data_IF_551065596750
#
_entry.id   IF_551065596750
#
_cell.length_a   1.000
_cell.length_b   1.000
_cell.length_c   1.000
_cell.angle_alpha   90.00
_cell.angle_beta   90.00
_cell.angle_gamma   90.00
#
_symmetry.space_group_name_H-M   'P 1'
#
loop_
_entity.id
_entity.type
_entity.pdbx_description
1 polymer ?
#
# COMPACT_ATOMS: atom_id res chain seq x y z
N UNK A 1 19.36 -27.57 -4.52
CA UNK A 1 18.14 -26.31 -4.05
C UNK A 1 18.20 -25.05 -4.28
N UNK A 2 17.64 -25.14 -4.98
CA UNK A 2 17.82 -23.26 -5.26
C UNK A 2 16.65 -21.95 -6.29
N UNK A 3 16.45 -22.92 -5.98
CA UNK A 3 14.97 -22.19 -7.12
C UNK A 3 13.71 -22.26 -6.18
N UNK A 4 13.57 -21.21 -5.29
CA UNK A 4 12.43 -21.11 -4.46
C UNK A 4 12.30 -19.33 -3.91
N UNK A 5 13.55 -18.64 -3.95
CA UNK A 5 13.40 -17.69 -3.46
C UNK A 5 12.98 -16.84 -4.42
N UNK A 6 13.45 -16.60 -6.10
CA UNK A 6 12.95 -15.98 -6.96
C UNK A 6 11.71 -15.88 -7.72
N UNK A 7 10.59 -16.81 -7.09
CA UNK A 7 9.76 -16.97 -7.64
C UNK A 7 8.62 -15.91 -6.89
N UNK A 8 9.10 -15.12 -5.91
CA UNK A 8 8.18 -14.77 -5.32
C UNK A 8 8.19 -13.01 -5.62
N UNK A 9 9.60 -12.62 -6.17
CA UNK A 9 9.99 -11.44 -5.83
C UNK A 9 9.31 -10.92 -7.77
N UNK A 10 9.48 -11.92 -8.16
CA UNK A 10 8.65 -11.21 -9.71
C UNK A 10 7.27 -11.10 -9.82
N UNK A 11 6.19 -11.33 -8.83
CA UNK A 11 5.20 -10.85 -8.85
C UNK A 11 4.53 -9.59 -8.84
N UNK A 12 5.36 -9.00 -8.40
CA UNK A 12 4.72 -7.79 -8.34
C UNK A 12 5.75 -6.30 -9.27
N UNK A 13 6.09 -6.73 -10.39
CA UNK A 13 6.37 -6.32 -11.29
C UNK A 13 5.60 -4.54 -11.40
N UNK A 14 6.57 -3.37 -12.06
CA UNK A 14 6.11 -2.08 -11.86
C UNK A 14 4.12 -2.24 -13.08
N UNK A 15 3.42 -1.61 -12.15
CA UNK A 15 2.39 -1.49 -12.87
C UNK A 15 2.58 -0.27 -13.54
N UNK A 16 1.70 -0.55 -14.76
CA UNK A 16 1.66 0.78 -16.07
C UNK A 16 0.22 1.35 -15.65
N UNK A 17 0.21 2.68 -15.82
CA UNK A 17 -0.94 3.61 -15.90
C UNK A 17 -0.92 4.04 -16.75
N UNK A 18 -2.32 3.94 -17.84
CA UNK A 18 -2.71 4.59 -18.58
C UNK A 18 -4.13 5.29 -18.68
N UNK A 19 -3.77 6.22 -19.27
CA UNK A 19 -4.82 7.33 -19.97
C UNK A 19 -5.33 7.73 -21.29
N UNK A 20 -6.27 7.28 -21.42
CA UNK A 20 -7.38 6.85 -23.00
C UNK A 20 -6.41 6.14 -24.09
N UNK A 21 -5.60 5.17 -23.36
CA UNK A 21 -4.76 4.12 -24.06
C UNK A 21 -3.36 4.74 -23.89
N UNK A 22 -3.11 5.68 -23.61
CA UNK A 22 -1.76 6.10 -23.69
C UNK A 22 -1.06 5.59 -22.64
N UNK A 23 0.41 5.56 -22.43
CA UNK A 23 1.36 5.04 -21.31
C UNK A 23 1.55 6.28 -20.57
N UNK A 24 1.14 6.47 -19.40
CA UNK A 24 1.12 8.04 -18.60
C UNK A 24 2.30 8.00 -18.14
N UNK A 25 2.47 7.08 -17.07
CA UNK A 25 3.37 6.92 -15.79
C UNK A 25 3.43 5.42 -15.27
N UNK A 26 4.24 4.59 -15.00
CA UNK A 26 4.83 3.57 -14.02
C UNK A 26 4.79 3.77 -12.46
N UNK A 27 4.36 3.02 -11.97
CA UNK A 27 4.10 2.71 -10.15
C UNK A 27 5.64 1.48 -10.23
N UNK A 28 6.10 1.90 -9.36
CA UNK A 28 7.23 1.34 -8.58
C UNK A 28 6.51 0.07 -8.04
N UNK A 29 7.84 -0.87 -8.02
CA UNK A 29 7.29 -2.03 -7.03
C UNK A 29 6.89 -2.04 -5.94
N UNK A 30 6.93 -1.11 -4.66
CA UNK A 30 6.74 -0.51 -3.56
C UNK A 30 5.22 0.07 -3.87
N UNK A 31 5.16 1.14 -4.46
CA UNK A 31 3.76 1.79 -4.69
C UNK A 31 2.79 0.54 -5.24
N UNK A 32 3.09 -0.57 -6.36
CA UNK A 32 1.95 -1.54 -6.89
C UNK A 32 1.89 -2.69 -6.04
N UNK A 33 2.45 -2.86 -4.85
CA UNK A 33 2.50 -3.50 -3.82
C UNK A 33 1.55 -3.04 -3.15
N UNK A 34 1.72 -1.75 -2.64
CA UNK A 34 0.75 -1.26 -1.56
C UNK A 34 -0.82 -1.12 -1.93
N UNK A 35 -0.80 -0.77 -3.59
CA UNK A 35 -2.22 -0.31 -4.15
C UNK A 35 -2.29 -1.85 -4.69
N UNK A 36 -1.99 -2.85 -4.83
CA UNK A 36 -2.63 -4.21 -5.02
C UNK A 36 -3.26 -4.62 -3.74
N UNK A 37 -2.55 -4.72 -2.16
CA UNK A 37 -2.85 -4.89 -1.20
C UNK A 37 -4.55 -3.81 -0.43
N UNK A 38 -4.35 -2.61 -1.09
CA UNK A 38 -4.90 -1.77 -0.18
C UNK A 38 -6.40 -2.04 -1.38
N UNK A 39 -6.59 -2.59 -2.45
CA UNK A 39 -7.79 -2.03 -3.68
C UNK A 39 -7.93 -3.97 -4.03
N UNK A 40 -6.76 -4.67 -4.89
CA UNK A 40 -7.23 -5.92 -5.80
C UNK A 40 -7.21 -7.15 -4.73
N UNK A 41 -7.79 -8.33 -5.45
CA UNK A 41 -7.91 -9.26 -4.47
C UNK A 41 -6.56 -9.53 -3.88
N UNK A 42 -5.57 -9.09 -4.20
CA UNK A 42 -4.47 -9.27 -3.35
C UNK A 42 -4.42 -9.74 -1.52
N UNK A 43 -4.05 -10.67 -1.02
CA UNK A 43 -4.26 -10.74 0.35
C UNK A 43 -3.45 -11.04 1.47
N UNK A 44 -1.93 -11.48 0.25
CA UNK A 44 -0.95 -11.98 0.98
C UNK A 44 -0.02 -10.76 0.26
N UNK A 45 1.20 -10.76 0.93
CA UNK A 45 2.28 -10.11 0.43
C UNK A 45 3.61 -10.44 1.06
N UNK A 46 5.15 -9.77 0.61
CA UNK A 46 6.35 -10.09 0.97
C UNK A 46 6.94 -8.31 0.99
N UNK A 47 7.54 -7.63 1.74
CA UNK A 47 7.66 -6.57 2.18
C UNK A 47 9.36 -6.60 3.35
N UNK A 48 9.69 -5.55 2.56
CA UNK A 48 10.81 -5.15 3.70
C UNK A 48 10.84 -4.43 4.50
N UNK A 49 11.45 -3.92 5.93
CA UNK A 49 11.10 -2.70 6.72
C UNK A 49 12.77 -2.97 7.20
N UNK A 50 13.04 -1.36 7.28
CA UNK A 50 14.31 -0.77 7.72
C UNK A 50 14.06 -0.42 8.94
N UNK A 51 14.88 -0.70 9.91
CA UNK A 51 14.74 0.25 11.36
C UNK A 51 16.07 0.56 11.56
N UNK A 52 16.11 1.62 12.88
CA UNK A 52 17.42 1.65 13.42
C UNK A 52 17.63 0.96 15.01
N UNK A 53 18.13 0.29 15.10
CA UNK A 53 18.86 -0.10 16.33
C UNK A 53 19.60 0.13 17.52
N UNK A 54 19.93 1.30 17.93
CA UNK A 54 20.76 1.85 18.45
C UNK A 54 21.13 2.40 17.24
N UNK A 55 22.65 2.57 16.60
CA UNK A 55 22.97 2.80 15.42
C UNK A 55 23.28 1.87 14.59
N UNK A 56 22.64 0.86 14.72
CA UNK A 56 22.54 -0.33 13.43
C UNK A 56 21.14 0.11 12.13
N UNK A 57 21.93 0.09 11.36
CA UNK A 57 20.23 -0.78 10.76
C UNK A 57 19.79 -1.97 10.52
N UNK A 58 18.56 -2.32 10.78
CA UNK A 58 18.19 -3.82 10.54
C UNK A 58 17.16 -3.86 9.73
N UNK A 59 17.50 -4.13 8.62
CA UNK A 59 16.33 -5.02 7.39
C UNK A 59 15.39 -6.32 8.04
N UNK A 60 13.86 -6.08 8.11
CA UNK A 60 13.21 -6.87 8.73
C UNK A 60 12.52 -7.23 7.54
N UNK A 61 12.88 -8.78 6.96
CA UNK A 61 11.83 -9.24 6.09
C UNK A 61 10.36 -9.78 6.42
N UNK A 62 9.31 -9.42 6.12
CA UNK A 62 8.00 -9.45 6.27
C UNK A 62 7.10 -9.97 5.65
N UNK A 63 6.44 -10.85 5.93
CA UNK A 63 5.36 -11.93 5.87
C UNK A 63 3.96 -10.83 6.14
N UNK A 64 3.29 -10.13 5.41
CA UNK A 64 1.97 -9.39 5.47
C UNK A 64 0.57 -10.39 4.84
N UNK A 65 -0.38 -10.75 5.80
CA UNK A 65 -1.76 -11.25 5.44
C UNK A 65 -2.58 -10.08 5.75
N UNK A 66 -3.29 -9.32 4.86
CA UNK A 66 -4.46 -8.96 4.85
C UNK A 66 -5.28 -9.86 5.04
N UNK A 67 -6.00 -9.04 6.55
CA UNK A 67 -7.01 -10.07 7.45
C UNK A 67 -8.51 -9.22 6.95
N UNK A 68 -8.52 -7.62 6.48
CA UNK A 68 -9.64 -6.99 6.63
C UNK A 68 -8.82 -5.52 5.44
N UNK A 69 -9.82 -4.92 4.79
CA UNK A 69 -9.65 -3.83 3.73
C UNK A 69 -10.81 -3.15 3.19
N UNK A 70 -10.90 -1.74 3.54
CA UNK A 70 -12.11 -1.26 2.77
C UNK A 70 -11.38 0.30 1.96
N UNK A 71 -12.17 0.49 1.41
CA UNK A 71 -12.14 1.80 0.37
C UNK A 71 -13.60 2.56 0.73
N UNK A 72 -13.34 4.07 1.03
CA UNK A 72 -14.36 4.78 0.94
C UNK A 72 -14.56 6.18 0.86
N UNK A 73 -14.97 6.53 -0.77
CA UNK A 73 -15.19 7.72 -0.75
C UNK A 73 -16.02 8.60 0.14
N UNK A 74 -15.75 9.69 0.77
CA UNK A 74 -17.00 10.54 0.97
C UNK A 74 -16.46 12.43 0.86
N UNK A 75 -17.63 12.82 1.11
CA UNK A 75 -17.68 14.27 1.19
C UNK A 75 -17.74 15.34 2.41
N UNK A 76 -16.36 15.50 2.61
CA UNK A 76 -16.11 16.56 3.89
C UNK A 76 -16.19 17.58 3.70
N UNK A 77 -17.38 18.67 4.05
CA UNK A 77 -17.60 19.81 3.37
C UNK A 77 -17.78 19.71 2.01
N UNK A 78 -16.80 20.65 1.49
CA UNK A 78 -16.45 20.44 0.27
C UNK A 78 -15.48 19.63 -0.58
N UNK A 79 -15.04 19.03 0.48
CA UNK A 79 -13.73 18.43 -0.37
C UNK A 79 -13.84 16.81 0.04
N UNK A 80 -13.64 16.18 -1.67
CA UNK A 80 -13.72 14.53 -1.50
C UNK A 80 -12.23 14.29 -0.69
N UNK A 81 -12.81 13.27 0.18
CA UNK A 81 -11.59 12.30 0.77
C UNK A 81 -11.88 10.71 0.60
N UNK A 82 -10.84 10.16 0.44
CA UNK A 82 -11.07 8.74 -0.05
C UNK A 82 -10.19 8.44 1.12
N UNK A 83 -10.72 7.11 1.96
CA UNK A 83 -10.34 6.77 2.90
C UNK A 83 -10.26 5.42 2.90
N UNK A 84 -8.69 4.61 3.06
CA UNK A 84 -8.32 3.42 3.83
C UNK A 84 -8.48 2.95 4.98
N UNK A 85 -9.35 2.08 4.90
CA UNK A 85 -9.16 1.37 6.41
C UNK A 85 -8.70 0.14 6.47
N UNK A 86 -7.33 -0.31 6.47
CA UNK A 86 -6.69 -1.59 6.30
C UNK A 86 -6.33 -2.30 8.27
N UNK A 87 -6.56 -3.70 8.23
CA UNK A 87 -6.16 -4.50 9.45
C UNK A 87 -5.36 -5.76 8.38
N UNK A 88 -4.07 -5.80 8.97
CA UNK A 88 -3.51 -7.26 8.70
C UNK A 88 -2.39 -7.64 9.60
N UNK A 89 -2.04 -9.08 9.42
CA UNK A 89 -1.22 -9.30 10.23
C UNK A 89 0.24 -9.44 9.83
N UNK A 90 1.24 -9.48 10.73
CA UNK A 90 2.76 -9.67 9.85
C UNK A 90 3.53 -10.60 10.38
N UNK A 91 4.00 -11.12 10.04
CA UNK A 91 5.19 -12.09 10.42
C UNK A 91 6.63 -11.79 9.77
N UNK A 92 8.03 -12.08 10.75
CA UNK A 92 9.14 -11.67 10.51
C UNK A 92 9.46 -13.25 10.05
N UNK A 93 9.85 -13.00 8.61
CA UNK A 93 10.13 -14.30 7.83
C UNK A 93 11.92 -14.28 7.84
N UNK A 94 12.89 -13.08 7.96
CA UNK A 94 14.02 -13.16 8.81
C UNK A 94 14.69 -11.84 8.96
N UNK A 95 15.81 -11.36 9.58
CA UNK A 95 16.14 -9.89 9.70
C UNK A 95 17.44 -9.74 9.55
N UNK A 96 18.15 -8.89 8.46
CA UNK A 96 19.61 -8.31 7.96
C UNK A 96 20.04 -7.30 9.18
N UNK A 97 21.42 -8.09 9.79
CA UNK A 97 21.89 -6.97 10.76
C UNK A 97 23.38 -7.15 10.17
N UNK A 98 23.74 -5.90 9.85
CA UNK A 98 25.13 -5.40 8.91
C UNK A 98 25.33 -6.39 7.96
N UNK A 99 24.17 -6.67 7.64
CA UNK A 99 24.80 -7.80 6.02
C UNK A 99 25.33 -9.29 6.62
N UNK A 100 24.18 -10.04 7.88
CA UNK A 100 24.17 -11.13 8.64
C UNK A 100 22.38 -11.45 8.75
N UNK A 101 22.48 -12.25 7.32
CA UNK A 101 21.16 -12.46 7.80
C UNK A 101 20.84 -13.66 9.05
N UNK A 102 19.61 -13.31 9.76
CA UNK A 102 19.20 -14.44 10.70
C UNK A 102 17.66 -14.73 10.77
N UNK A 103 17.85 -16.28 10.38
CA UNK A 103 15.80 -16.68 10.62
C UNK A 103 15.37 -16.86 11.64
N UNK A 104 14.23 -16.12 11.56
CA UNK A 104 13.86 -15.78 13.33
C UNK A 104 12.51 -16.95 13.01
N UNK A 105 11.74 -17.42 14.11
CA UNK A 105 11.07 -18.36 14.33
C UNK A 105 9.00 -17.86 13.62
N UNK A 106 8.73 -18.56 13.27
CA UNK A 106 7.58 -18.23 12.85
C UNK A 106 6.26 -17.44 13.73
N UNK A 107 7.07 -18.18 14.90
CA UNK A 107 5.94 -17.75 16.36
C UNK A 107 6.73 -17.05 17.05
N UNK A 108 7.85 -16.12 16.61
CA UNK A 108 8.55 -14.96 16.87
C UNK A 108 7.08 -13.52 17.22
N UNK A 109 6.86 -13.01 18.23
CA UNK A 109 6.51 -11.31 18.31
C UNK A 109 7.24 -10.42 17.72
N UNK A 110 6.33 -9.82 16.71
CA UNK A 110 6.80 -8.64 15.63
C UNK A 110 7.31 -7.87 16.83
N UNK A 111 8.07 -6.86 16.96
CA UNK A 111 8.40 -5.49 17.82
C UNK A 111 7.40 -4.84 17.16
N UNK A 112 6.83 -3.65 18.15
CA UNK A 112 6.04 -2.90 17.63
C UNK A 112 6.40 -1.42 17.06
N UNK A 113 7.69 -1.57 17.08
CA UNK A 113 8.53 -0.66 16.24
C UNK A 113 8.49 -1.00 15.33
N UNK A 114 8.71 -2.04 14.63
CA UNK A 114 8.60 -2.74 13.06
C UNK A 114 7.50 -2.59 12.25
N UNK A 115 6.41 -2.91 13.77
CA UNK A 115 5.37 -3.18 12.59
C UNK A 115 4.72 -1.36 12.21
N UNK A 116 5.11 -0.63 13.25
CA UNK A 116 4.61 0.90 12.71
C UNK A 116 5.74 1.23 11.49
N UNK A 117 6.62 1.16 11.92
CA UNK A 117 7.45 1.44 10.19
C UNK A 117 6.98 0.51 8.80
N UNK A 118 6.57 -0.68 9.21
CA UNK A 118 5.71 -1.08 8.42
C UNK A 118 4.71 -0.03 8.13
N UNK A 119 3.64 0.32 9.13
CA UNK A 119 2.57 0.76 8.68
C UNK A 119 2.50 2.19 8.23
N UNK A 120 3.78 2.82 8.61
CA UNK A 120 4.43 4.05 7.80
C UNK A 120 4.65 4.14 6.36
N UNK A 121 5.10 2.54 6.26
CA UNK A 121 6.06 2.73 5.10
C UNK A 121 4.85 2.31 3.93
N UNK A 122 3.78 1.84 4.12
CA UNK A 122 2.81 0.96 3.20
C UNK A 122 1.71 2.21 3.01
N UNK A 123 1.69 2.96 3.81
CA UNK A 123 0.89 4.57 3.43
C UNK A 123 1.74 5.14 2.72
N UNK A 124 2.88 5.41 3.04
CA UNK A 124 4.03 6.40 1.84
C UNK A 124 3.90 6.01 0.76
N UNK A 125 3.56 4.06 0.65
CA UNK A 125 4.25 4.22 -0.72
C UNK A 125 2.51 3.96 -1.59
N UNK A 126 1.29 3.90 -0.57
CA UNK A 126 0.10 4.07 -1.40
C UNK A 126 0.09 5.73 -1.68
N UNK A 127 -0.06 6.38 -0.69
CA UNK A 127 -0.33 8.10 -1.03
C UNK A 127 0.90 8.55 -2.80
N UNK A 128 2.08 7.62 -2.39
CA UNK A 128 2.64 7.91 -3.38
C UNK A 128 1.99 7.11 -5.13
N UNK A 129 1.69 6.19 -4.71
CA UNK A 129 0.86 5.50 -5.98
C UNK A 129 -0.61 6.44 -6.81
N UNK A 130 -1.33 6.88 -5.37
CA UNK A 130 -2.14 7.37 -5.84
C UNK A 130 -1.62 9.32 -6.46
N UNK A 131 -0.69 10.03 -5.86
CA UNK A 131 -0.29 10.99 -5.81
C UNK A 131 0.62 10.88 -7.71
N UNK A 132 1.33 9.79 -8.09
CA UNK A 132 1.79 9.55 -9.13
C UNK A 132 0.76 9.40 -10.28
N UNK A 133 -0.58 8.78 -9.63
CA UNK A 133 -2.11 8.52 -10.65
C UNK A 133 -2.82 9.50 -10.76
N UNK A 134 -2.93 10.80 -9.60
CA UNK A 134 -3.45 11.78 -9.95
C UNK A 134 -3.02 12.34 -10.96
N UNK A 135 -1.53 13.22 -10.81
CA UNK A 135 -0.59 13.60 -11.50
C UNK A 135 -1.05 13.53 -12.82
N UNK A 136 -0.99 12.29 -13.33
CA UNK A 136 -1.00 12.08 -14.63
C UNK A 136 -3.02 11.49 -15.10
N UNK A 137 -3.75 12.21 -14.58
CA UNK A 137 -5.28 11.84 -15.07
C UNK A 137 -5.61 10.76 -15.12
N UNK A 138 -4.84 9.87 -14.38
CA UNK A 138 -5.23 8.63 -14.06
C UNK A 138 -6.44 8.34 -12.77
N UNK A 139 -7.51 7.45 -13.36
CA UNK A 139 -8.43 7.67 -11.81
C UNK A 139 -8.31 6.23 -11.45
N UNK A 140 -7.06 5.77 -10.97
CA UNK A 140 -6.87 4.66 -10.71
C UNK A 140 -7.43 4.12 -9.35
N UNK A 141 -8.55 4.86 -8.78
CA UNK A 141 -9.09 4.10 -7.51
C UNK A 141 -10.68 4.12 -7.98
N UNK A 142 -11.06 4.31 -9.34
CA UNK A 142 -12.46 4.50 -9.71
C UNK A 142 -13.21 5.29 -9.27
N UNK A 143 -12.64 6.78 -8.78
CA UNK A 143 -13.22 8.05 -7.66
C UNK A 143 -14.39 8.78 -8.74
N UNK A 144 -13.99 8.67 -10.05
CA UNK A 144 -15.51 9.34 -10.61
C UNK A 144 -16.33 8.69 -10.65
N UNK A 145 -16.23 7.39 -10.69
CA UNK A 145 -17.75 6.16 -10.64
C UNK A 145 -17.71 5.96 -9.30
N UNK A 146 -17.00 5.67 -8.30
CA UNK A 146 -17.62 6.48 -6.82
C UNK A 146 -18.46 7.61 -6.76
N UNK A 147 -17.70 8.23 -7.38
CA UNK A 147 -18.68 9.61 -6.77
C UNK A 147 -19.50 9.90 -7.41
N UNK A 148 -19.97 9.53 -8.92
CA UNK A 148 -21.34 9.42 -9.42
C UNK A 148 -22.03 8.48 -8.74
N UNK A 149 -21.62 7.05 -8.45
CA UNK A 149 -22.24 6.48 -7.63
C UNK A 149 -23.03 6.91 -5.93
N UNK A 150 -22.59 7.19 -5.43
CA UNK A 150 -22.47 7.20 -4.26
C UNK A 150 -22.63 8.65 -3.65
N UNK A 151 -22.83 9.67 -4.53
CA UNK A 151 -22.55 10.78 -4.12
C UNK A 151 -23.00 11.82 -5.56
N UNK A 152 -24.32 11.31 -6.12
CA UNK A 152 -24.75 12.06 -7.46
C UNK A 152 -25.32 13.53 -7.37
N UNK A 153 -25.27 13.69 -6.25
CA UNK A 153 -26.02 15.31 -6.44
C UNK A 153 -24.38 16.38 -6.45
N UNK A 154 -23.04 15.55 -5.76
CA UNK A 154 -21.84 16.61 -5.48
C UNK A 154 -21.34 16.15 -7.31
N UNK A 155 -21.76 15.21 -7.96
CA UNK A 155 -20.92 14.67 -8.79
C UNK A 155 -20.57 15.80 -9.83
N UNK A 156 -21.87 16.56 -10.48
CA UNK A 156 -21.59 17.52 -11.52
C UNK A 156 -20.97 18.52 -11.11
N UNK A 157 -20.56 19.31 -9.29
CA UNK A 157 -19.50 20.29 -9.25
C UNK A 157 -17.93 19.78 -8.71
N UNK A 158 -18.00 18.23 -8.45
CA UNK A 158 -16.74 17.78 -8.32
C UNK A 158 -16.01 16.79 -9.86
N UNK A 159 -16.81 16.28 -10.41
CA UNK A 159 -16.31 15.41 -11.42
C UNK A 159 -14.80 16.06 -12.43
N UNK A 160 -14.82 17.33 -12.44
CA UNK A 160 -13.82 18.01 -13.19
C UNK A 160 -12.39 18.19 -12.50
N UNK A 161 -12.55 18.46 -11.15
CA UNK A 161 -11.12 18.61 -10.33
C UNK A 161 -10.85 17.27 -9.72
N UNK A 162 -11.47 16.33 -9.76
CA UNK A 162 -11.96 15.47 -8.35
C UNK A 162 -10.84 14.78 -7.83
N UNK A 163 -9.66 14.72 -8.91
CA UNK A 163 -8.28 13.71 -8.91
C UNK A 163 -7.50 15.00 -8.31
N UNK A 164 -7.31 16.04 -8.72
CA UNK A 164 -6.75 17.67 -7.95
C UNK A 164 -7.35 17.35 -6.13
N UNK A 165 -8.07 17.40 -6.26
CA UNK A 165 -8.84 17.92 -4.81
C UNK A 165 -8.94 17.05 -3.62
N UNK A 166 -9.29 15.61 -4.09
CA UNK A 166 -9.16 14.20 -3.56
C UNK A 166 -7.98 14.50 -2.55
N UNK A 167 -8.23 14.08 -1.17
CA UNK A 167 -7.91 14.14 -0.32
C UNK A 167 -7.71 12.50 0.44
N UNK A 168 -6.54 11.66 0.72
CA UNK A 168 -6.18 10.85 0.81
C UNK A 168 -5.64 10.71 2.36
N UNK A 169 -7.04 9.71 3.05
CA UNK A 169 -6.35 9.36 4.62
C UNK A 169 -6.48 7.69 4.63
N UNK A 170 -5.49 7.18 5.56
CA UNK A 170 -5.15 5.84 6.11
C UNK A 170 -5.45 6.05 7.21
N UNK A 171 -6.24 4.54 7.76
CA UNK A 171 -5.65 3.74 9.18
C UNK A 171 -5.34 2.86 9.04
N UNK A 172 -4.06 2.15 8.63
CA UNK A 172 -3.78 1.24 8.64
C UNK A 172 -3.06 0.60 9.82
N UNK A 173 -3.26 -0.85 10.56
CA UNK A 173 -2.96 -1.22 11.21
C UNK A 173 -2.32 -2.86 10.98
N UNK A 174 -0.98 -3.05 11.37
CA UNK A 174 -0.49 -4.38 11.39
C UNK A 174 -0.48 -5.13 13.07
N UNK A 175 -0.99 -5.90 13.15
CA UNK A 175 -0.17 -6.91 14.13
C UNK A 175 0.14 -8.18 13.90
N UNK A 176 0.83 -8.80 14.91
CA UNK A 176 1.66 -9.97 14.83
C UNK A 176 0.63 -11.13 14.89
N UNK A 177 1.13 -11.59 13.48
CA UNK A 177 0.89 -12.93 13.64
C UNK A 177 0.62 -14.37 14.35
N UNK A 178 -0.50 -14.66 14.74
CA UNK A 178 -0.93 -15.48 15.71
C UNK A 178 -0.71 -17.06 15.75
#
# INVERSE_FOLDING_TARGET
>A
TRALSSAASDVYKRQALFVRGQLTALLETEETLAYNLAVSGTDMAFGDVTVYEGDREVIYHLKIDIGKKSQKLQIKGALPVLEFSIRAQAQVVDANKAGTRTEIAATAIVPDHVLRAAEERFEKELRAAADKAHATGCDLFALKQKLHRFHPKEYEALQENLLQDVRITCDIRFETMR
#
